data_IF_765846619719
#
_entry.id   IF_765846619719
#
_cell.length_a   1.000
_cell.length_b   1.000
_cell.length_c   1.000
_cell.angle_alpha   90.00
_cell.angle_beta   90.00
_cell.angle_gamma   90.00
#
_symmetry.space_group_name_H-M   'P 1'
#
loop_
_entity.id
_entity.type
_entity.pdbx_description
1 polymer ?
#
# COMPACT_ATOMS: atom_id res chain seq x y z
N UNK A 1 -6.85 -12.64 7.30
CA UNK A 1 -7.42 -11.73 7.28
C UNK A 1 -5.96 -11.00 7.09
N UNK A 2 -6.25 -10.07 5.39
CA UNK A 2 -4.86 -9.78 4.65
C UNK A 2 -4.07 -8.94 5.70
N UNK A 3 -2.75 -8.78 5.75
CA UNK A 3 -1.64 -7.76 5.95
C UNK A 3 -1.28 -6.86 5.23
N UNK A 4 -1.16 -5.82 5.65
CA UNK A 4 -0.88 -4.15 4.76
C UNK A 4 0.79 -4.13 5.63
N UNK A 5 1.62 -4.29 4.84
CA UNK A 5 2.53 -3.47 4.92
C UNK A 5 3.50 -2.09 4.40
N UNK A 6 3.85 -1.13 4.75
CA UNK A 6 4.68 -0.08 4.45
C UNK A 6 4.67 0.79 4.87
N UNK A 7 5.06 2.26 4.07
CA UNK A 7 5.34 2.06 3.36
C UNK A 7 6.83 1.71 3.08
N UNK A 8 7.27 0.42 2.64
CA UNK A 8 8.76 0.41 2.20
C UNK A 8 9.47 0.90 1.36
N UNK A 9 10.69 1.48 1.69
CA UNK A 9 12.02 2.12 0.56
C UNK A 9 12.69 1.29 -0.26
N UNK A 10 12.57 1.24 -1.22
CA UNK A 10 13.18 0.13 -2.26
C UNK A 10 14.81 -0.18 -1.52
N UNK A 11 15.27 0.98 -1.39
CA UNK A 11 16.85 0.81 -0.69
C UNK A 11 16.59 0.17 1.01
N UNK A 12 16.14 0.08 1.39
CA UNK A 12 15.41 -0.39 2.84
C UNK A 12 14.86 -2.10 2.81
N UNK A 13 15.05 -2.77 1.85
CA UNK A 13 14.42 -4.28 1.16
C UNK A 13 15.43 -5.52 1.98
N UNK A 14 15.97 -4.98 2.86
CA UNK A 14 16.53 -5.90 4.03
C UNK A 14 16.26 -5.73 5.40
N UNK A 15 14.98 -4.80 5.84
CA UNK A 15 14.55 -4.24 6.97
C UNK A 15 13.53 -4.77 6.99
N UNK A 16 12.46 -5.07 8.17
CA UNK A 16 11.32 -5.29 8.63
C UNK A 16 10.49 -4.06 8.11
N UNK A 17 9.22 -4.25 7.88
CA UNK A 17 8.57 -3.00 7.36
C UNK A 17 8.30 -1.94 8.35
N UNK A 18 8.10 -0.69 7.46
CA UNK A 18 8.17 0.17 8.98
C UNK A 18 6.37 0.61 9.56
N UNK A 19 5.38 0.00 9.15
CA UNK A 19 4.07 -0.35 9.56
C UNK A 19 3.55 -1.68 9.60
N UNK A 20 3.04 -2.10 9.72
CA UNK A 20 2.67 -3.67 9.30
C UNK A 20 0.82 -3.44 10.19
N UNK A 21 0.09 -3.55 9.69
CA UNK A 21 -1.51 -3.83 9.51
C UNK A 21 -2.33 -5.21 9.39
N UNK A 22 -2.08 -5.73 10.71
CA UNK A 22 -3.92 -6.91 10.06
C UNK A 22 -5.10 -6.19 9.95
N UNK A 23 -5.54 -6.17 8.95
CA UNK A 23 -7.18 -5.54 8.26
C UNK A 23 -8.14 -6.56 8.37
N UNK A 24 -9.35 -6.42 8.98
CA UNK A 24 -10.52 -7.15 8.67
C UNK A 24 -10.88 -6.49 7.20
N UNK A 25 -10.66 -6.73 6.04
CA UNK A 25 -10.67 -6.13 4.23
C UNK A 25 -11.12 -7.22 3.61
N UNK A 26 -12.29 -7.13 3.25
CA UNK A 26 -12.58 -7.97 2.01
C UNK A 26 -12.12 -7.45 0.84
N UNK A 27 -11.65 -6.06 0.75
CA UNK A 27 -10.84 -5.35 -0.45
C UNK A 27 -10.24 -4.84 -0.84
N UNK A 28 -9.44 -4.01 -1.58
CA UNK A 28 -8.36 -3.52 -1.18
C UNK A 28 -8.65 -1.77 -1.01
N UNK A 29 -9.19 -1.60 -1.38
CA UNK A 29 -10.25 -0.49 -0.80
C UNK A 29 -10.50 0.15 0.76
N UNK A 30 -11.05 -1.37 0.91
CA UNK A 30 -11.39 -1.36 2.61
C UNK A 30 -9.80 -1.39 3.30
N UNK A 31 -9.09 -2.27 3.30
CA UNK A 31 -7.47 -2.44 3.68
C UNK A 31 -6.69 -1.33 3.99
N UNK A 32 -7.07 0.14 2.46
CA UNK A 32 -6.30 0.82 2.45
C UNK A 32 -6.91 1.75 3.14
N UNK A 33 -8.39 1.68 3.19
CA UNK A 33 -9.23 3.04 4.20
C UNK A 33 -9.12 2.16 5.99
N UNK A 34 -8.77 1.06 6.22
CA UNK A 34 -8.20 0.58 7.63
C UNK A 34 -6.59 1.32 7.79
N UNK A 35 -6.30 1.02 6.83
CA UNK A 35 -4.51 1.55 6.94
C UNK A 35 -4.36 2.96 7.13
N UNK A 36 -4.89 3.78 6.26
CA UNK A 36 -5.10 5.33 6.37
C UNK A 36 -5.37 5.85 7.53
N UNK A 37 -6.58 5.32 8.48
CA UNK A 37 -7.05 5.59 9.66
C UNK A 37 -5.79 4.89 10.58
N UNK A 38 -5.31 4.07 10.60
CA UNK A 38 -4.15 2.99 12.02
C UNK A 38 -3.01 4.00 11.72
N UNK A 39 -2.40 4.81 10.64
CA UNK A 39 -1.34 5.10 10.48
C UNK A 39 -1.23 6.98 9.97
N UNK A 40 -2.90 7.70 10.43
CA UNK A 40 -2.71 8.77 9.72
C UNK A 40 -1.88 9.42 8.74
N UNK A 41 -2.15 8.47 7.71
CA UNK A 41 -2.31 9.05 6.08
C UNK A 41 -3.27 8.92 4.97
N UNK A 42 -2.83 9.65 4.14
CA UNK A 42 -3.60 9.55 2.77
C UNK A 42 -3.18 9.14 1.94
N UNK A 43 -4.28 8.13 0.97
CA UNK A 43 -3.23 7.41 0.20
C UNK A 43 -4.68 7.65 -1.14
N UNK A 44 -4.10 7.78 -2.51
CA UNK A 44 -5.15 8.26 -3.28
C UNK A 44 -4.60 7.90 -4.61
N UNK A 45 -5.38 7.84 -5.94
CA UNK A 45 -5.14 7.59 -7.14
C UNK A 45 -4.07 8.65 -7.62
N UNK A 46 -2.81 8.41 -8.03
CA UNK A 46 -1.99 9.51 -8.54
C UNK A 46 -2.44 9.77 -10.32
N UNK A 47 -2.81 10.44 -10.84
CA UNK A 47 -3.13 11.17 -11.88
C UNK A 47 -1.70 11.03 -12.59
N UNK A 48 -2.01 10.47 -13.94
CA UNK A 48 -0.85 10.61 -14.91
C UNK A 48 0.05 9.68 -15.47
N UNK A 49 0.13 8.32 -14.34
CA UNK A 49 0.94 7.85 -14.35
C UNK A 49 0.05 5.98 -14.87
N UNK A 50 -0.60 6.31 -16.03
CA UNK A 50 -1.12 5.26 -16.42
C UNK A 50 -1.92 4.20 -15.63
N UNK A 51 -2.39 4.74 -14.71
CA UNK A 51 -3.23 4.28 -13.36
C UNK A 51 -2.42 3.25 -12.49
N UNK A 52 -1.25 3.35 -12.51
CA UNK A 52 -0.46 2.18 -11.50
C UNK A 52 -0.61 2.43 -10.37
N UNK A 53 0.26 4.11 -10.31
CA UNK A 53 0.69 4.31 -9.14
C UNK A 53 -0.54 5.07 -7.78
N UNK A 54 -0.21 5.40 -6.43
CA UNK A 54 -0.41 6.23 -5.75
C UNK A 54 0.13 7.48 -5.13
N UNK A 55 -0.42 8.31 -4.42
CA UNK A 55 -0.05 9.14 -3.49
C UNK A 55 -0.01 8.83 -2.51
N UNK A 56 0.87 8.73 -1.58
CA UNK A 56 1.17 8.47 -0.12
C UNK A 56 1.36 9.72 0.90
N UNK A 57 0.82 10.62 1.72
CA UNK A 57 0.57 11.89 1.76
C UNK A 57 0.63 11.46 3.68
N UNK A 58 1.80 11.40 4.19
CA UNK A 58 2.03 11.53 5.86
C UNK A 58 1.40 13.02 6.58
N UNK A 59 0.14 12.67 7.08
CA UNK A 59 -0.50 13.77 7.61
C UNK A 59 0.26 14.82 8.84
N UNK A 60 1.13 13.82 9.59
CA UNK A 60 1.89 14.60 10.70
C UNK A 60 3.31 15.21 9.98
N UNK A 61 4.29 14.91 9.35
CA UNK A 61 5.36 14.90 8.99
C UNK A 61 4.66 15.90 7.57
N UNK A 62 3.82 16.25 6.87
CA UNK A 62 3.35 16.29 5.36
C UNK A 62 4.23 16.09 4.53
N UNK A 63 4.81 15.02 4.56
CA UNK A 63 6.04 13.91 3.62
C UNK A 63 4.90 13.57 2.59
N UNK A 64 5.01 13.60 0.90
CA UNK A 64 4.40 12.94 -0.16
C UNK A 64 5.21 11.89 -1.24
N UNK A 65 4.63 10.88 -0.88
CA UNK A 65 5.70 9.88 -1.27
C UNK A 65 4.57 9.59 -2.87
N UNK A 66 5.58 8.85 -3.96
CA UNK A 66 4.89 7.75 -5.07
C UNK A 66 5.01 6.38 -4.62
N UNK A 67 3.99 5.61 -4.58
CA UNK A 67 3.50 4.46 -4.21
C UNK A 67 3.13 3.35 -5.12
N UNK A 68 3.73 2.25 -5.43
CA UNK A 68 3.28 1.16 -5.98
C UNK A 68 2.60 0.30 -5.23
N UNK A 69 1.51 -0.62 -5.28
CA UNK A 69 0.75 -1.34 -4.22
C UNK A 69 0.64 -2.95 -4.92
N UNK A 70 1.32 -3.31 -4.43
CA UNK A 70 1.61 -5.21 -4.65
C UNK A 70 0.62 -5.86 -3.64
N UNK A 71 0.27 -7.22 -4.59
CA UNK A 71 -0.36 -8.23 -3.44
C UNK A 71 0.17 -9.44 -3.76
N UNK A 72 0.95 -10.11 -2.66
CA UNK A 72 1.08 -11.35 -2.52
C UNK A 72 0.70 -12.22 -2.41
N UNK A 73 0.27 -13.30 -2.73
CA UNK A 73 -0.68 -14.73 -2.93
C UNK A 73 0.61 -15.77 -3.17
N UNK A 74 0.32 -16.55 -1.98
CA UNK A 74 1.28 -17.58 -2.09
C UNK A 74 2.63 -17.61 -2.71
N UNK A 75 2.51 -17.82 -3.45
CA UNK A 75 4.29 -17.55 -4.28
C UNK A 75 3.86 -16.44 -5.53
N UNK A 76 2.85 -16.12 -5.77
CA UNK A 76 2.77 -15.34 -6.58
C UNK A 76 2.42 -13.76 -6.54
N UNK A 77 3.28 -12.64 -6.79
CA UNK A 77 3.32 -11.06 -6.64
C UNK A 77 2.65 -10.19 -7.98
N UNK A 78 1.70 -9.88 -7.70
CA UNK A 78 1.57 -8.60 -8.82
C UNK A 78 1.08 -6.78 -7.85
N UNK A 79 1.30 -6.66 -9.30
CA UNK A 79 0.74 -4.94 -8.95
C UNK A 79 -0.82 -4.84 -9.48
N UNK A 80 -1.16 -4.23 -8.00
CA UNK A 80 -2.77 -4.35 -8.14
C UNK A 80 -3.28 -2.76 -8.88
N UNK A 81 -2.19 -2.26 -9.27
CA UNK A 81 -2.74 -0.89 -10.32
C UNK A 81 -3.78 0.22 -9.36
N UNK A 82 -4.58 0.36 -9.67
CA UNK A 82 -5.89 1.64 -8.75
C UNK A 82 -6.42 0.54 -8.82
N UNK A 83 -6.78 -0.32 -8.72
CA UNK A 83 -8.54 -1.50 -8.26
C UNK A 83 -8.47 -1.58 -7.26
N UNK A 84 -9.17 -0.11 -6.34
CA UNK A 84 -9.46 -0.47 -5.19
C UNK A 84 -11.04 -1.79 -4.90
N UNK A 85 -11.45 -2.12 -5.73
CA UNK A 85 -12.48 -3.24 -5.81
C UNK A 85 -11.74 -4.79 -5.53
N UNK A 86 -10.45 -5.06 -6.06
CA UNK A 86 -9.92 -6.27 -6.19
C UNK A 86 -9.67 -6.61 -5.14
N UNK A 87 -11.16 -8.15 -4.86
CA UNK A 87 -11.22 -8.83 -3.70
C UNK A 87 -9.87 -9.76 -3.26
N UNK A 88 -9.62 -9.52 -1.66
CA UNK A 88 -8.21 -9.91 -0.87
C UNK A 88 -9.33 -10.90 -0.21
N UNK A 89 -7.68 -12.11 -0.44
CA UNK A 89 -8.27 -13.47 0.78
C UNK A 89 -7.52 -13.23 1.75
N UNK A 90 -7.38 -13.74 2.61
CA UNK A 90 -7.25 -13.91 4.38
C UNK A 90 -5.71 -14.26 4.21
N UNK A 91 -5.07 -14.73 3.46
CA UNK A 91 -3.56 -15.08 3.72
C UNK A 91 -2.79 -13.87 2.58
N UNK A 92 -3.33 -12.91 1.59
CA UNK A 92 -2.78 -11.88 1.53
C UNK A 92 -2.27 -11.07 1.66
N UNK A 93 -0.71 -10.73 1.19
CA UNK A 93 0.13 -9.56 1.95
C UNK A 93 -0.22 -8.19 1.18
N UNK A 94 -0.37 -6.99 1.53
CA UNK A 94 -0.43 -6.13 0.36
C UNK A 94 0.88 -4.95 0.65
N UNK A 95 1.27 -5.07 -0.43
CA UNK A 95 2.91 -4.30 0.01
C UNK A 95 2.50 -3.17 -0.58
N UNK A 96 2.78 -1.67 -0.05
CA UNK A 96 2.92 -0.53 0.07
C UNK A 96 4.23 -0.18 -0.17
N UNK A 97 4.98 -0.52 -1.49
CA UNK A 97 6.26 0.32 -2.06
C UNK A 97 6.48 1.49 -2.80
N UNK A 98 7.64 2.06 -1.83
CA UNK A 98 7.71 3.56 -1.64
C UNK A 98 8.77 4.07 -2.95
N UNK A 99 8.48 4.73 -3.92
CA UNK A 99 9.28 5.70 -4.23
C UNK A 99 9.92 7.00 -4.33
N UNK A 100 10.96 7.43 -4.20
CA UNK A 100 11.31 9.23 -3.36
C UNK A 100 11.28 9.59 -5.02
N UNK A 101 10.64 10.81 -5.37
CA UNK A 101 10.55 11.43 -6.05
C UNK A 101 11.68 12.36 -5.88
N UNK A 102 12.60 12.66 -6.64
CA UNK A 102 13.47 13.56 -6.91
C UNK A 102 12.95 15.13 -6.60
#
# INVERSE_FOLDING_TARGET
>A
MPVLHGPKHLDEFLGSPDQSLQAQAATLGQALAAYQDAFRVRIAPAVGYDGRYFLYFELDSGDELLIDIHVRRDDDEFCVRQDHDLPLQDDDVVLLMAFRVC
#
